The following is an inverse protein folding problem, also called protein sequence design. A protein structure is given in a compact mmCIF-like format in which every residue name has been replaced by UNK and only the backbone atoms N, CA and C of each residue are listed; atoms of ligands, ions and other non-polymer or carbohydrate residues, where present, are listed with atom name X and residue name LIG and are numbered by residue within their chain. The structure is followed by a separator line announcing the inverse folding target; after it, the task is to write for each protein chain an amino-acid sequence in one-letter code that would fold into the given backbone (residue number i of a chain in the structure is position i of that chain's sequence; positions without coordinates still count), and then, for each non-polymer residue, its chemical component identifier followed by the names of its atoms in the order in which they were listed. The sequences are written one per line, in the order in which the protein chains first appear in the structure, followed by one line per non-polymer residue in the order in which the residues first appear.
data_IF_491848952732
#
_entry.id   IF_491848952732
#
_cell.length_a   1.000
_cell.length_b   1.000
_cell.length_c   1.000
_cell.angle_alpha   90.00
_cell.angle_beta   90.00
_cell.angle_gamma   90.00
#
_symmetry.space_group_name_H-M   'P 1'
#
loop_
_entity.id
_entity.type
_entity.pdbx_description
1 polymer ?
#
# COMPACT_ATOMS: atom_id res chain seq x y z
N UNK A 1 -12.45 -30.26 7.16
CA UNK A 1 -11.89 -30.09 6.17
C UNK A 1 -11.97 -31.00 4.96
N UNK A 2 -13.42 -31.84 4.56
CA UNK A 2 -12.88 -32.36 3.31
C UNK A 2 -12.22 -31.64 2.55
N UNK A 3 -10.68 -32.07 1.65
CA UNK A 3 -9.85 -31.39 0.72
C UNK A 3 -11.02 -31.49 -0.69
N UNK A 4 -12.25 -31.73 -0.52
CA UNK A 4 -13.71 -31.54 -1.47
C UNK A 4 -13.87 -30.08 -2.07
N UNK A 5 -14.06 -29.83 -0.42
CA UNK A 5 -15.29 -29.06 -1.17
C UNK A 5 -14.73 -27.37 -1.53
N UNK A 6 -13.37 -27.14 -1.72
CA UNK A 6 -12.86 -25.90 -2.31
C UNK A 6 -12.27 -26.46 -3.67
N UNK A 7 -12.39 -27.64 -3.97
CA UNK A 7 -11.00 -27.75 -5.15
C UNK A 7 -12.73 -27.92 -6.34
N UNK A 8 -13.42 -27.94 -6.63
CA UNK A 8 -14.79 -28.42 -7.06
C UNK A 8 -15.12 -27.86 -8.28
N UNK A 9 -14.09 -26.66 -8.38
CA UNK A 9 -14.16 -25.83 -9.71
C UNK A 9 -15.64 -24.90 -10.20
N UNK A 10 -16.78 -25.50 -9.30
CA UNK A 10 -18.09 -24.96 -9.41
C UNK A 10 -18.70 -24.38 -8.28
N UNK A 11 -17.81 -23.66 -7.50
CA UNK A 11 -18.21 -22.93 -6.79
C UNK A 11 -18.75 -21.62 -6.87
N UNK A 12 -20.34 -21.81 -6.66
CA UNK A 12 -21.07 -20.23 -6.36
C UNK A 12 -20.49 -19.01 -5.97
N UNK A 13 -20.83 -18.08 -6.12
CA UNK A 13 -20.25 -17.23 -5.14
C UNK A 13 -20.94 -17.46 -3.72
N UNK A 14 -22.34 -17.77 -3.18
CA UNK A 14 -22.96 -18.44 -2.04
C UNK A 14 -22.03 -19.68 -1.85
N UNK A 15 -21.22 -20.39 -2.15
CA UNK A 15 -20.39 -21.27 -1.78
C UNK A 15 -19.27 -20.70 -1.34
N UNK A 16 -18.92 -19.59 -1.52
CA UNK A 16 -17.50 -18.81 -1.30
C UNK A 16 -17.83 -18.56 -0.25
N UNK A 17 -18.54 -17.51 -0.09
CA UNK A 17 -19.20 -16.55 1.50
C UNK A 17 -19.24 -17.62 2.51
N UNK A 18 -20.21 -19.11 2.10
CA UNK A 18 -20.15 -20.20 3.25
C UNK A 18 -18.99 -20.59 3.57
N UNK A 19 -18.31 -21.19 2.93
CA UNK A 19 -16.61 -21.47 3.22
C UNK A 19 -15.85 -20.50 3.89
N UNK A 20 -16.15 -19.13 3.35
CA UNK A 20 -15.45 -17.67 4.25
C UNK A 20 -15.85 -18.17 6.27
N UNK A 21 -17.11 -17.66 5.85
CA UNK A 21 -17.85 -17.76 6.73
C UNK A 21 -17.41 -18.83 8.22
N UNK A 22 -17.72 -19.86 7.42
CA UNK A 22 -17.46 -21.36 8.59
C UNK A 22 -15.63 -20.86 8.84
N UNK A 23 -14.85 -20.97 8.05
CA UNK A 23 -13.34 -20.80 8.58
C UNK A 23 -13.47 -19.75 9.02
N UNK A 24 -14.05 -18.59 9.37
CA UNK A 24 -14.08 -17.26 10.38
C UNK A 24 -14.26 -17.71 11.86
N UNK A 25 -15.58 -18.55 11.56
CA UNK A 25 -16.13 -19.23 12.85
C UNK A 25 -15.43 -20.10 13.49
N UNK A 26 -15.19 -21.24 12.63
CA UNK A 26 -13.91 -22.24 12.87
C UNK A 26 -13.08 -21.59 14.13
N UNK A 27 -12.40 -21.10 13.65
CA UNK A 27 -10.90 -20.05 14.20
C UNK A 27 -11.59 -18.74 15.38
N UNK A 28 -12.42 -19.09 16.12
CA UNK A 28 -12.96 -18.46 17.32
C UNK A 28 -12.69 -19.22 18.02
N UNK A 29 -12.15 -21.05 18.17
CA UNK A 29 -12.07 -21.74 19.07
C UNK A 29 -12.84 -22.34 19.67
N UNK A 30 -14.34 -22.01 19.33
CA UNK A 30 -15.71 -22.08 20.46
C UNK A 30 -15.45 -23.33 20.94
N UNK A 31 -15.32 -24.18 21.94
CA UNK A 31 -15.33 -25.64 22.00
C UNK A 31 -17.32 -26.10 22.21
N UNK A 32 -17.08 -26.89 21.28
CA UNK A 32 -18.98 -27.42 21.42
C UNK A 32 -19.12 -26.66 20.53
N UNK A 33 -18.88 -25.87 19.32
CA UNK A 33 -19.32 -25.45 18.16
C UNK A 33 -19.04 -26.21 17.27
N UNK A 34 -19.34 -26.96 16.37
CA UNK A 34 -19.04 -26.84 15.02
C UNK A 34 -19.92 -26.38 13.81
N UNK A 35 -19.21 -25.60 12.78
CA UNK A 35 -19.84 -25.50 11.56
C UNK A 35 -19.65 -26.56 10.66
N UNK A 36 -20.96 -26.62 10.01
CA UNK A 36 -20.51 -27.59 8.81
C UNK A 36 -21.11 -27.11 7.57
N UNK A 37 -20.50 -26.67 6.09
CA UNK A 37 -20.83 -27.14 4.56
C UNK A 37 -21.05 -27.82 4.35
N UNK A 38 -21.95 -28.20 3.10
CA UNK A 38 -22.15 -29.40 2.27
C UNK A 38 -22.33 -29.15 1.00
N UNK A 39 -21.19 -28.78 0.12
CA UNK A 39 -21.51 -28.18 -1.34
C UNK A 39 -22.42 -28.46 -2.51
N UNK A 40 -22.99 -29.79 -1.77
CA UNK A 40 -24.37 -30.24 -2.39
C UNK A 40 -25.65 -28.98 -2.38
N UNK A 41 -25.41 -28.36 -0.98
CA UNK A 41 -26.65 -27.65 -0.59
C UNK A 41 -25.87 -26.33 -0.53
N UNK A 42 -26.00 -25.65 -1.86
CA UNK A 42 -24.57 -24.26 -2.06
C UNK A 42 -25.68 -22.84 -0.83
N UNK A 43 -24.83 -22.52 -0.08
CA UNK A 43 -25.01 -21.52 0.20
C UNK A 43 -25.63 -21.54 1.93
N UNK A 44 -25.44 -23.16 2.34
CA UNK A 44 -26.22 -23.25 3.58
C UNK A 44 -25.22 -23.78 4.68
N UNK A 45 -25.17 -23.12 5.89
CA UNK A 45 -24.27 -23.23 6.95
C UNK A 45 -25.15 -24.28 7.90
N UNK A 46 -24.71 -25.17 8.74
CA UNK A 46 -25.30 -25.99 9.49
C UNK A 46 -24.26 -25.73 10.43
N UNK A 47 -25.26 -25.46 11.93
CA UNK A 47 -24.42 -24.86 13.41
C UNK A 47 -24.77 -25.91 14.02
N UNK A 48 -24.41 -26.98 14.77
CA UNK A 48 -24.47 -28.07 15.74
C UNK A 48 -23.50 -27.61 17.14
N UNK A 49 -24.44 -27.46 18.00
CA UNK A 49 -23.92 -26.92 19.48
C UNK A 49 -24.47 -28.26 20.44
N UNK A 50 -23.48 -28.46 20.75
CA UNK A 50 -23.44 -29.80 21.45
C UNK A 50 -23.19 -29.49 23.28
N UNK A 51 -22.74 -28.06 23.51
CA UNK A 51 -22.75 -27.59 25.10
C UNK A 51 -24.39 -27.54 25.46
N UNK A 52 -23.88 -26.65 26.72
CA UNK A 52 -25.09 -26.52 27.74
C UNK A 52 -25.70 -25.17 27.72
N UNK A 53 -25.18 -24.44 26.60
CA UNK A 53 -25.51 -22.84 26.10
C UNK A 53 -26.27 -22.52 24.94
N UNK A 54 -27.31 -21.48 24.93
CA UNK A 54 -28.45 -21.52 23.97
C UNK A 54 -27.26 -20.72 22.68
N UNK A 55 -27.28 -21.87 21.59
CA UNK A 55 -27.20 -21.29 20.32
C UNK A 55 -27.48 -19.94 19.69
N UNK A 56 -26.90 -18.54 19.66
CA UNK A 56 -27.72 -17.49 19.33
C UNK A 56 -26.11 -17.22 17.53
N UNK A 57 -27.24 -17.52 16.53
CA UNK A 57 -26.36 -17.51 15.45
C UNK A 57 -26.68 -16.18 14.86
N UNK A 58 -25.68 -15.16 14.67
CA UNK A 58 -26.45 -13.83 14.08
C UNK A 58 -25.08 -13.49 13.02
N UNK A 59 -25.76 -13.68 11.50
CA UNK A 59 -25.08 -13.12 10.71
C UNK A 59 -25.49 -11.87 9.87
N UNK A 60 -24.80 -10.61 9.38
CA UNK A 60 -25.02 -9.66 8.91
C UNK A 60 -24.04 -9.53 7.68
N UNK A 61 -24.92 -9.62 6.65
CA UNK A 61 -24.20 -9.23 5.46
C UNK A 61 -24.38 -7.89 4.94
N UNK A 62 -22.68 -7.52 4.78
CA UNK A 62 -22.57 -6.41 3.49
C UNK A 62 -22.76 -6.61 2.11
N UNK A 63 -23.86 -7.02 1.39
CA UNK A 63 -24.81 -7.44 0.36
C UNK A 63 -23.56 -6.33 -0.57
N UNK A 64 -23.55 -6.26 -2.04
CA UNK A 64 -23.58 -5.26 -2.99
C UNK A 64 -24.87 -4.43 -3.21
N UNK A 65 -25.53 -4.04 -2.20
CA UNK A 65 -25.99 -3.33 -1.98
C UNK A 65 -26.38 -2.23 -0.61
N UNK A 66 -25.46 -2.91 0.36
CA UNK A 66 -25.50 -2.93 1.69
C UNK A 66 -25.05 -1.58 2.28
N UNK A 67 -24.69 -0.64 1.07
CA UNK A 67 -24.46 0.95 1.77
C UNK A 67 -26.16 1.45 2.17
N UNK A 68 -25.91 2.69 2.38
CA UNK A 68 -27.31 3.30 3.41
C UNK A 68 -28.20 2.94 2.37
N UNK A 69 -28.05 3.48 0.83
CA UNK A 69 -28.95 3.70 -0.22
C UNK A 69 -29.84 2.12 -0.87
N UNK A 70 -29.26 0.66 -0.05
CA UNK A 70 -30.14 -0.35 -0.42
C UNK A 70 -31.54 -0.29 -0.05
N UNK A 71 -31.62 0.56 0.87
CA UNK A 71 -32.93 0.99 1.93
C UNK A 71 -33.97 2.02 0.38
N UNK A 72 -33.37 2.46 -0.41
CA UNK A 72 -33.91 3.33 -1.58
C UNK A 72 -35.05 1.86 -2.21
N UNK A 73 -34.30 0.71 -2.58
CA UNK A 73 -35.41 -0.63 -2.77
C UNK A 73 -36.59 -0.64 -2.04
N UNK A 74 -37.16 -0.11 -1.10
CA UNK A 74 -38.34 -0.58 0.03
C UNK A 74 -38.96 0.16 0.26
N UNK A 75 -38.83 1.58 -0.44
CA UNK A 75 -39.37 2.59 -0.48
C UNK A 75 -40.22 3.14 -0.93
N UNK A 76 -41.74 3.32 0.02
CA UNK A 76 -42.93 2.88 -0.29
C UNK A 76 -43.41 4.12 0.16
N UNK A 77 -44.24 4.76 -1.26
CA UNK A 77 -44.70 6.39 -1.01
C UNK A 77 -46.50 6.19 -0.85
N UNK A 78 -47.14 5.25 -0.99
CA UNK A 78 -48.11 4.90 -1.95
C UNK A 78 -49.57 5.23 -0.45
N UNK A 79 -48.60 5.35 0.80
CA UNK A 79 -49.53 5.49 1.74
C UNK A 79 -48.90 6.97 2.36
N UNK A 80 -49.58 7.69 3.33
CA UNK A 80 -49.33 8.47 3.99
C UNK A 80 -48.44 8.52 4.80
N UNK A 81 -48.28 7.37 6.01
CA UNK A 81 -47.31 6.72 7.02
C UNK A 81 -46.24 6.38 6.01
N UNK A 82 -46.11 5.74 4.92
CA UNK A 82 -45.45 5.18 4.08
C UNK A 82 -43.91 6.51 3.98
N UNK A 83 -45.18 7.24 3.21
CA UNK A 83 -44.18 8.45 3.08
C UNK A 83 -43.38 9.04 4.47
N UNK A 84 -43.74 9.32 5.37
CA UNK A 84 -43.37 9.77 6.53
C UNK A 84 -42.10 8.74 6.81
N UNK A 85 -42.41 7.42 6.56
CA UNK A 85 -40.59 6.38 6.57
C UNK A 85 -39.79 6.65 5.82
N UNK A 86 -40.41 7.01 4.69
CA UNK A 86 -39.50 7.20 3.28
C UNK A 86 -38.48 8.23 4.06
N UNK A 87 -39.58 9.25 3.74
CA UNK A 87 -38.52 10.64 4.04
C UNK A 87 -37.43 10.85 5.59
N UNK A 88 -37.79 9.77 6.63
CA UNK A 88 -36.61 9.76 7.07
C UNK A 88 -35.46 8.76 7.02
N UNK A 89 -35.89 7.56 6.08
CA UNK A 89 -34.86 6.78 5.57
C UNK A 89 -34.36 7.79 4.15
N UNK A 90 -34.65 8.68 3.94
CA UNK A 90 -33.71 9.91 2.70
C UNK A 90 -33.30 10.33 3.85
N UNK A 91 -33.45 11.27 4.36
CA UNK A 91 -32.29 11.98 5.57
C UNK A 91 -31.40 11.18 5.89
N UNK A 92 -31.52 10.13 6.79
CA UNK A 92 -30.26 9.46 7.17
C UNK A 92 -29.80 8.80 5.76
N UNK A 93 -29.94 8.26 4.57
CA UNK A 93 -29.13 8.37 3.44
C UNK A 93 -28.50 9.49 3.12
N UNK A 94 -29.03 10.62 3.33
CA UNK A 94 -28.27 11.67 2.97
C UNK A 94 -26.95 12.14 3.61
N UNK A 95 -27.04 11.98 5.29
CA UNK A 95 -26.44 12.18 5.86
C UNK A 95 -25.28 11.18 5.79
N UNK A 96 -25.28 9.90 5.38
CA UNK A 96 -24.18 9.08 5.44
C UNK A 96 -23.43 9.14 3.96
N UNK A 97 -24.26 9.77 3.01
CA UNK A 97 -23.91 10.25 1.82
C UNK A 97 -22.60 11.69 2.32
N UNK A 98 -22.95 12.55 2.73
CA UNK A 98 -22.45 13.87 3.30
C UNK A 98 -21.07 13.27 4.48
N UNK A 99 -21.42 12.08 5.36
CA UNK A 99 -20.08 11.66 6.16
C UNK A 99 -19.03 10.95 5.51
N UNK A 100 -19.53 9.87 3.82
CA UNK A 100 -18.72 9.92 2.77
C UNK A 100 -18.23 10.64 2.46
N UNK A 101 -18.39 11.28 1.58
CA UNK A 101 -18.20 12.69 0.74
C UNK A 101 -17.38 13.31 1.58
N UNK A 102 -17.50 13.91 3.10
CA UNK A 102 -16.09 14.57 4.34
C UNK A 102 -15.48 13.47 4.46
N UNK A 103 -15.11 11.96 4.00
CA UNK A 103 -14.17 10.84 4.44
C UNK A 103 -13.45 10.85 3.34
N UNK A 104 -13.65 11.24 1.85
CA UNK A 104 -13.53 11.38 1.01
C UNK A 104 -12.77 12.46 0.97
N UNK A 105 -13.23 13.83 1.05
CA UNK A 105 -12.71 15.28 1.20
C UNK A 105 -11.64 15.11 1.54
N UNK A 106 -11.30 14.43 2.95
CA UNK A 106 -9.87 14.39 3.93
C UNK A 106 -9.05 13.32 3.61
N UNK A 107 -9.18 12.49 3.25
CA UNK A 107 -8.75 11.51 1.92
C UNK A 107 -7.26 12.12 0.82
N UNK A 108 -8.30 12.81 0.44
CA UNK A 108 -8.21 13.61 -0.95
C UNK A 108 -7.06 14.71 -0.18
N UNK A 109 -7.47 15.60 0.22
CA UNK A 109 -6.35 16.49 1.04
C UNK A 109 -5.46 15.69 1.52
N UNK A 110 -4.93 14.74 2.00
CA UNK A 110 -4.09 14.00 2.51
C UNK A 110 -3.42 13.62 1.97
N UNK A 111 -3.79 13.14 0.43
CA UNK A 111 -3.33 12.46 -0.84
C UNK A 111 -2.46 13.69 -1.44
N UNK A 112 -3.16 14.86 -1.75
CA UNK A 112 -2.80 16.21 -2.02
C UNK A 112 -1.64 16.97 -1.46
N UNK A 113 -1.54 16.92 0.04
CA UNK A 113 -0.09 16.82 0.70
C UNK A 113 0.76 16.15 0.84
N UNK A 114 0.38 14.45 0.70
CA UNK A 114 1.50 13.88 0.06
C UNK A 114 2.45 13.42 -0.94
N UNK A 115 1.48 13.99 -1.83
CA UNK A 115 1.91 14.47 -3.47
C UNK A 115 2.69 15.65 -3.19
N UNK A 116 2.44 16.69 -2.50
CA UNK A 116 3.18 17.49 -2.71
C UNK A 116 4.92 17.29 -1.69
N UNK A 117 4.54 16.84 -0.24
CA UNK A 117 6.23 16.53 0.15
C UNK A 117 6.50 15.52 -0.60
N UNK A 118 5.98 14.35 -1.56
CA UNK A 118 7.12 13.99 -1.92
C UNK A 118 7.67 14.43 -3.42
N UNK A 119 7.24 15.44 -4.10
CA UNK A 119 7.62 16.26 -4.94
C UNK A 119 8.42 16.90 -4.73
N UNK A 120 8.40 18.02 -3.50
CA UNK A 120 9.45 18.91 -2.61
C UNK A 120 10.67 17.54 -2.07
N UNK A 121 10.42 16.65 -1.73
CA UNK A 121 11.50 15.71 -1.44
C UNK A 121 12.22 15.13 -2.60
N UNK A 122 11.51 15.43 -3.93
CA UNK A 122 12.40 14.81 -5.16
C UNK A 122 13.29 15.55 -5.33
N UNK A 123 13.36 17.00 -5.25
CA UNK A 123 13.56 18.16 -5.79
C UNK A 123 14.76 18.26 -4.98
N UNK A 124 14.63 18.59 -3.50
CA UNK A 124 15.54 18.51 -2.78
C UNK A 124 16.78 17.30 -2.93
N UNK A 125 16.31 16.35 -2.97
CA UNK A 125 17.37 15.38 -3.14
C UNK A 125 17.66 15.25 -4.82
N UNK A 126 17.44 15.80 -5.58
CA UNK A 126 17.92 16.34 -7.28
C UNK A 126 18.76 17.15 -6.66
N UNK A 127 18.93 18.30 -6.43
CA UNK A 127 19.20 19.82 -6.10
C UNK A 127 20.54 18.95 -4.81
N UNK A 128 20.44 18.08 -4.01
CA UNK A 128 21.50 17.32 -3.24
C UNK A 128 22.52 16.71 -3.55
N UNK A 129 21.77 15.74 -4.56
CA UNK A 129 22.83 14.92 -5.23
C UNK A 129 23.82 15.68 -6.35
N UNK A 130 22.66 16.50 -6.91
CA UNK A 130 23.73 17.59 -7.76
C UNK A 130 24.70 18.12 -6.91
N UNK A 131 24.80 18.69 -6.08
CA UNK A 131 25.62 19.68 -5.20
C UNK A 131 26.65 18.38 -5.04
N UNK A 132 26.58 17.03 -4.29
CA UNK A 132 27.36 16.16 -4.24
C UNK A 132 28.30 15.75 -5.86
N UNK A 133 27.59 15.61 -6.48
CA UNK A 133 28.10 15.54 -7.82
C UNK A 133 29.18 16.09 -8.50
N UNK A 134 28.56 17.91 -8.29
CA UNK A 134 29.72 19.05 -8.69
C UNK A 134 30.98 18.72 -7.64
N UNK A 135 30.40 18.82 -6.29
CA UNK A 135 31.90 18.66 -5.32
C UNK A 135 33.01 17.90 -5.73
N UNK A 136 32.33 16.07 -6.44
CA UNK A 136 33.19 15.25 -6.53
C UNK A 136 33.58 15.61 -8.12
N UNK A 137 33.24 16.61 -8.61
CA UNK A 137 33.75 17.04 -9.64
C UNK A 137 34.69 17.91 -9.70
N UNK A 138 34.71 18.87 -8.65
CA UNK A 138 35.84 19.49 -8.30
C UNK A 138 36.81 18.91 -7.32
N UNK A 139 36.56 17.82 -6.67
CA UNK A 139 37.96 16.81 -6.32
C UNK A 139 38.51 16.41 -6.94
N UNK A 140 38.11 15.52 -7.90
CA UNK A 140 38.69 14.83 -9.20
C UNK A 140 39.48 15.83 -10.33
N UNK A 141 38.89 16.58 -10.16
CA UNK A 141 39.46 18.13 -11.15
C UNK A 141 40.94 18.84 -10.62
N UNK A 142 40.85 19.10 -9.32
CA UNK A 142 41.62 19.50 -8.32
C UNK A 142 42.87 18.70 -8.39
N UNK A 143 42.43 16.85 -8.09
CA UNK A 143 43.27 15.95 -8.09
C UNK A 143 43.90 15.89 -9.42
N UNK A 144 43.73 16.00 -10.45
CA UNK A 144 43.99 15.93 -11.79
C UNK A 144 44.76 17.03 -11.70
N UNK A 145 44.75 18.16 -11.76
CA UNK A 145 45.75 19.44 -11.64
C UNK A 145 46.97 19.41 -11.05
N UNK A 146 46.76 18.63 -9.68
CA UNK A 146 48.08 17.90 -8.84
C UNK A 146 48.43 17.26 -9.30
N UNK A 147 47.98 16.43 -10.71
CA UNK A 147 48.60 15.17 -11.06
C UNK A 147 49.70 15.74 -12.22
N UNK A 148 48.54 16.60 -12.96
CA UNK A 148 49.56 17.14 -13.83
C UNK A 148 51.05 17.94 -13.35
N UNK A 149 50.62 19.02 -12.51
CA UNK A 149 52.00 19.40 -11.84
C UNK A 149 52.67 18.59 -11.10
N UNK A 150 52.66 17.64 -11.10
CA UNK A 150 53.60 16.05 -10.67
C UNK A 150 54.43 15.82 -11.31
N UNK A 151 53.49 15.81 -12.56
CA UNK A 151 54.75 15.09 -13.98
C UNK A 151 55.14 16.26 -14.64
N UNK A 152 54.83 17.62 -14.64
CA UNK A 152 55.86 18.70 -14.96
C UNK A 152 57.11 18.93 -13.78
N UNK A 153 56.82 18.61 -12.99
CA UNK A 153 57.35 18.95 -11.95
C UNK A 153 58.85 17.72 -11.93
N UNK A 154 58.28 16.37 -11.95
CA UNK A 154 58.98 14.92 -12.59
C UNK A 154 59.64 14.94 -13.98
N UNK A 155 59.17 15.87 -14.59
CA UNK A 155 60.06 15.70 -16.26
C UNK A 155 60.87 17.11 -15.68
N UNK A 156 60.99 18.24 -15.09
CA UNK A 156 61.26 19.15 -15.11
C UNK A 156 62.84 18.61 -14.40
N UNK A 157 62.39 17.39 -12.87
CA UNK A 157 63.59 17.07 -11.92
C UNK A 157 64.36 16.08 -13.49
N UNK A 158 63.89 15.24 -13.93
CA UNK A 158 64.55 14.47 -14.81
C UNK A 158 65.46 14.87 -15.79
N UNK A 159 64.74 16.42 -16.36
CA UNK A 159 65.63 17.15 -17.32
C UNK A 159 66.83 18.00 -16.34
N UNK A 160 66.78 17.89 -14.81
CA UNK A 160 67.70 18.72 -14.38
C UNK A 160 69.16 17.64 -13.90
N UNK A 161 67.91 16.47 -13.64
CA UNK A 161 68.79 15.40 -13.11
C UNK A 161 69.92 15.14 -14.79
N UNK A 162 69.12 15.19 -15.78
CA UNK A 162 70.00 14.64 -17.15
C UNK A 162 71.32 15.89 -17.20
N UNK A 163 70.73 17.11 -17.16
CA UNK A 163 71.84 17.81 -17.59
C UNK A 163 73.24 17.94 -15.90
N UNK A 164 72.66 17.69 -14.82
CA UNK A 164 73.88 17.94 -13.92
C UNK A 164 75.33 17.15 -14.09
N UNK A 165 75.28 15.61 -14.69
CA UNK A 165 76.42 15.18 -15.31
C UNK A 165 76.98 16.04 -16.37
N UNK A 166 76.57 16.27 -16.95
CA UNK A 166 77.26 17.21 -18.03
C UNK A 166 77.66 18.56 -18.05
N UNK A 167 77.53 19.24 -16.84
CA UNK A 167 78.00 20.18 -16.06
C UNK A 167 79.17 20.09 -15.10
N UNK A 168 79.32 18.80 -14.79
CA UNK A 168 80.49 18.05 -14.08
C UNK A 168 81.49 17.63 -14.64
N UNK A 169 81.27 17.34 -16.28
CA UNK A 169 82.13 16.94 -17.08
C UNK A 169 82.79 18.20 -17.93
N UNK A 170 82.39 19.09 -18.08
CA UNK A 170 82.69 20.59 -18.44
C UNK A 170 83.84 20.96 -17.36
N UNK A 171 83.52 20.65 -16.09
CA UNK A 171 84.75 21.09 -15.40
C UNK A 171 86.08 20.66 -15.24
N UNK A 172 86.07 18.98 -15.54
CA UNK A 172 87.01 18.58 -15.86
C UNK A 172 87.72 18.56 -17.55
N UNK A 173 87.36 19.69 -18.20
CA UNK A 173 88.20 20.09 -19.50
C UNK A 173 88.73 20.78 -19.47
#
# INVERSE_FOLDING_TARGET
MSTNDVASGSNTIADLVAVGMKNSIDALGISGLTVDYDSASPGLLSFTNDGTKDLSVSGQFKNASSGGLGALASIDVTTSAGATTALGSIEAMVQTSIDAASEFGSTQKRIDIQSSFVSKLSDALKSGIGTMVDADMEETSARLQALQVQQQLATQSLSIANQQPQNILALFR
#
